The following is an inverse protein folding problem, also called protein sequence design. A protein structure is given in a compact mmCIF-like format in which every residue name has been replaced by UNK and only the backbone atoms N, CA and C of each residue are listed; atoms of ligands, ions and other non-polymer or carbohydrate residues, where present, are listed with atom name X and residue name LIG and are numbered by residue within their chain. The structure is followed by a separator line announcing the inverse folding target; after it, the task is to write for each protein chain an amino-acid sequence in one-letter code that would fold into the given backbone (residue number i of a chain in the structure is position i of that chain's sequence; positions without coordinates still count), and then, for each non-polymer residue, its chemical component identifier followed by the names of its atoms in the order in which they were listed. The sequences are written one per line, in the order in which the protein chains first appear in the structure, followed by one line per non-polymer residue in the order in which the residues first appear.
data_IF_415915008198
#
_entry.id   IF_415915008198
#
_cell.length_a   1.000
_cell.length_b   1.000
_cell.length_c   1.000
_cell.angle_alpha   90.00
_cell.angle_beta   90.00
_cell.angle_gamma   90.00
#
_symmetry.space_group_name_H-M   'P 1'
#
loop_
_entity.id
_entity.type
_entity.pdbx_description
1 polymer ?
#
# COMPACT_ATOMS: atom_id res chain seq x y z
N UNK A 1 -1.33 -24.00 -23.04
CA UNK A 1 -0.44 -22.91 -22.34
C UNK A 1 0.86 -22.77 -23.01
N UNK A 2 1.24 -21.67 -23.59
CA UNK A 2 2.73 -22.13 -24.36
C UNK A 2 3.62 -21.17 -23.18
N UNK A 3 4.54 -22.05 -23.12
CA UNK A 3 5.77 -21.51 -22.27
C UNK A 3 6.80 -20.56 -22.85
N UNK A 4 6.35 -19.43 -22.24
CA UNK A 4 7.39 -18.15 -23.07
C UNK A 4 8.54 -18.07 -22.52
N UNK A 5 9.36 -17.79 -23.36
CA UNK A 5 11.17 -18.12 -23.68
C UNK A 5 12.02 -16.89 -22.52
N UNK A 6 10.77 -16.21 -22.25
CA UNK A 6 11.31 -15.24 -21.46
C UNK A 6 10.44 -15.28 -20.12
N UNK A 7 10.90 -15.41 -18.98
CA UNK A 7 10.05 -15.28 -18.11
C UNK A 7 9.16 -14.33 -17.34
N UNK A 8 8.29 -14.42 -16.46
CA UNK A 8 7.00 -13.44 -16.46
C UNK A 8 7.58 -12.15 -15.77
N UNK A 9 7.65 -11.41 -16.68
CA UNK A 9 7.68 -9.86 -16.15
C UNK A 9 6.94 -9.75 -14.90
N UNK A 10 7.87 -9.00 -13.35
CA UNK A 10 7.68 -8.86 -12.37
C UNK A 10 6.75 -7.66 -12.25
N UNK A 11 5.24 -7.65 -11.65
CA UNK A 11 4.74 -6.70 -11.05
C UNK A 11 3.98 -6.40 -10.02
N UNK A 12 4.02 -5.06 -9.31
CA UNK A 12 3.44 -5.10 -8.05
C UNK A 12 1.93 -5.65 -7.82
N UNK A 13 1.10 -5.68 -9.12
CA UNK A 13 0.19 -6.53 -8.44
C UNK A 13 0.32 -7.84 -9.26
N UNK A 14 1.24 -8.87 -9.41
CA UNK A 14 1.02 -10.11 -9.71
C UNK A 14 0.80 -11.08 -8.33
N UNK A 15 1.49 -10.93 -7.48
CA UNK A 15 1.23 -11.77 -6.42
C UNK A 15 -0.82 -11.68 -6.02
N UNK A 16 -1.44 -10.54 -6.29
CA UNK A 16 -2.77 -10.18 -5.96
C UNK A 16 -3.67 -10.79 -7.36
N UNK A 17 -3.36 -10.85 -8.00
CA UNK A 17 -3.82 -11.41 -9.87
C UNK A 17 -3.75 -12.81 -9.34
N UNK A 18 -2.31 -13.63 -8.89
CA UNK A 18 -2.03 -15.21 -8.45
C UNK A 18 -3.08 -15.22 -7.27
N UNK A 19 -2.65 -15.00 -6.52
CA UNK A 19 -3.76 -15.46 -5.20
C UNK A 19 -5.20 -15.01 -5.24
N UNK A 20 -5.73 -14.39 -5.89
CA UNK A 20 -7.34 -14.01 -6.63
C UNK A 20 -7.68 -15.70 -6.94
N UNK A 21 -6.71 -16.43 -8.08
CA UNK A 21 -7.02 -17.27 -8.92
C UNK A 21 -6.63 -18.58 -7.92
N UNK A 22 -5.29 -18.75 -7.23
CA UNK A 22 -5.02 -19.94 -6.41
C UNK A 22 -5.79 -19.36 -5.33
N UNK A 23 -6.11 -18.73 -4.01
CA UNK A 23 -6.74 -18.98 -3.83
C UNK A 23 -7.91 -17.76 -2.99
N UNK A 24 -8.75 -17.67 -4.19
CA UNK A 24 -9.88 -16.38 -4.02
C UNK A 24 -10.61 -16.36 -2.55
N UNK A 25 -10.87 -16.96 -1.48
CA UNK A 25 -11.77 -16.75 -0.64
C UNK A 25 -10.49 -16.67 0.61
N UNK A 26 -9.30 -16.68 0.30
CA UNK A 26 -8.38 -16.59 1.65
C UNK A 26 -8.69 -14.90 1.91
N UNK A 27 -8.22 -14.66 3.29
CA UNK A 27 -8.19 -13.32 3.70
C UNK A 27 -6.68 -12.84 3.02
N UNK A 28 -7.20 -11.66 2.16
CA UNK A 28 -5.79 -10.95 2.11
C UNK A 28 -5.59 -9.95 3.23
N UNK A 29 -6.78 -8.72 3.75
CA UNK A 29 -6.35 -7.69 4.45
C UNK A 29 -7.53 -7.64 5.78
N UNK A 30 -7.20 -7.75 6.53
CA UNK A 30 -7.75 -6.70 7.80
C UNK A 30 -7.38 -5.70 8.24
N UNK A 31 -8.65 -4.98 8.55
CA UNK A 31 -8.68 -3.60 8.96
C UNK A 31 -9.49 -3.17 9.63
N UNK A 32 -9.53 -3.20 11.10
CA UNK A 32 -10.36 -3.35 11.97
C UNK A 32 -11.10 -4.43 11.99
N UNK A 33 -12.60 -4.28 11.97
CA UNK A 33 -13.72 -4.98 11.10
C UNK A 33 -13.51 -5.60 9.72
N UNK A 34 -13.33 -4.75 8.97
CA UNK A 34 -12.92 -4.94 7.61
C UNK A 34 -12.58 -5.96 7.48
N UNK A 35 -12.49 -7.10 6.47
CA UNK A 35 -11.85 -8.25 5.19
C UNK A 35 -12.14 -8.41 4.36
N UNK A 36 -11.33 -8.25 3.54
CA UNK A 36 -11.04 -8.48 2.24
C UNK A 36 -10.30 -10.07 1.72
N UNK A 37 -11.34 -10.35 0.97
CA UNK A 37 -10.78 -11.79 0.17
C UNK A 37 -9.46 -11.21 -0.54
N UNK A 38 -9.04 -11.82 -1.63
CA UNK A 38 -8.34 -12.00 -2.75
C UNK A 38 -9.03 -11.86 -4.15
N UNK A 39 -10.19 -12.76 -3.91
CA UNK A 39 -11.09 -12.05 -5.30
C UNK A 39 -11.37 -10.79 -5.04
N UNK A 40 -11.76 -10.30 -3.45
CA UNK A 40 -12.10 -8.81 -3.33
C UNK A 40 -11.08 -7.89 -3.76
N UNK A 41 -9.86 -8.18 -3.33
CA UNK A 41 -9.02 -7.43 -3.57
C UNK A 41 -8.43 -7.21 -5.20
N UNK A 42 -8.81 -8.35 -5.91
CA UNK A 42 -8.33 -8.36 -7.21
C UNK A 42 -9.33 -7.14 -7.76
N UNK A 43 -10.23 -7.71 -7.38
CA UNK A 43 -11.74 -7.20 -8.58
C UNK A 43 -11.46 -5.43 -8.03
N UNK A 44 -11.53 -4.93 -6.50
CA UNK A 44 -11.16 -3.54 -6.23
C UNK A 44 -9.97 -3.03 -6.87
N UNK A 45 -8.78 -3.62 -7.05
CA UNK A 45 -7.80 -2.75 -8.05
C UNK A 45 -7.97 -3.08 -9.37
N UNK A 46 -8.48 -4.07 -9.94
CA UNK A 46 -8.87 -3.96 -11.28
C UNK A 46 -9.87 -2.30 -11.32
N UNK A 47 -10.76 -2.49 -10.40
CA UNK A 47 -11.89 -0.90 -10.55
C UNK A 47 -11.14 0.34 -10.54
N UNK A 48 -10.01 0.32 -9.31
CA UNK A 48 -9.05 1.95 -9.65
C UNK A 48 -8.33 1.93 -10.88
N UNK A 49 -7.73 0.47 -11.23
CA UNK A 49 -7.15 0.44 -12.85
C UNK A 49 -8.02 1.14 -13.59
N UNK A 50 -9.32 0.67 -14.07
CA UNK A 50 -10.51 1.20 -14.44
C UNK A 50 -10.81 2.33 -14.67
N UNK A 51 -10.87 2.93 -13.26
CA UNK A 51 -11.46 4.59 -13.04
C UNK A 51 -10.09 5.44 -13.24
N UNK A 52 -8.97 4.99 -13.30
CA UNK A 52 -7.71 5.75 -13.97
C UNK A 52 -7.65 6.25 -14.94
N UNK A 53 -7.91 4.31 -15.87
CA UNK A 53 -7.84 4.97 -16.82
C UNK A 53 -8.53 5.61 -18.08
N UNK A 54 -10.27 5.42 -17.22
CA UNK A 54 -11.45 6.05 -17.68
C UNK A 54 -11.52 7.58 -17.55
N UNK A 55 -10.70 8.04 -16.37
CA UNK A 55 -9.97 9.30 -16.15
C UNK A 55 -9.46 10.42 -17.40
N UNK A 56 -9.24 9.43 -18.32
CA UNK A 56 -8.34 9.78 -19.46
C UNK A 56 -6.50 10.01 -18.63
N UNK A 57 -5.99 9.33 -17.69
CA UNK A 57 -4.60 9.34 -17.74
C UNK A 57 -4.46 7.92 -18.26
N UNK A 58 -2.82 8.37 -18.82
CA UNK A 58 -2.31 7.30 -19.61
C UNK A 58 -1.25 6.33 -18.94
N UNK A 59 -0.81 4.87 -19.40
CA UNK A 59 0.43 4.55 -18.75
C UNK A 59 1.15 5.53 -18.68
N UNK A 60 2.24 5.33 -17.36
CA UNK A 60 3.16 6.44 -17.38
C UNK A 60 2.83 7.76 -16.51
N UNK A 61 1.19 7.65 -16.28
CA UNK A 61 1.37 8.64 -15.49
C UNK A 61 1.39 8.77 -13.95
N UNK A 62 1.46 9.75 -13.23
CA UNK A 62 1.81 9.71 -11.89
C UNK A 62 0.60 10.57 -11.03
N UNK A 63 0.35 9.08 -10.13
CA UNK A 63 -0.99 8.99 -9.30
C UNK A 63 -0.48 9.54 -7.97
N UNK A 64 -0.63 10.47 -7.23
CA UNK A 64 -0.86 10.66 -5.62
C UNK A 64 -1.38 10.32 -4.83
N UNK A 65 -0.70 9.42 -3.66
CA UNK A 65 -1.76 8.58 -2.70
C UNK A 65 -1.58 9.17 -1.30
N UNK A 66 -2.30 10.69 -0.77
CA UNK A 66 -2.07 10.85 0.32
C UNK A 66 -3.17 10.00 1.85
N UNK A 67 -2.57 9.17 1.99
CA UNK A 67 -3.27 8.14 2.92
C UNK A 67 -2.34 7.42 4.02
N UNK A 68 -2.72 7.67 4.98
CA UNK A 68 -2.71 6.32 6.41
C UNK A 68 -2.56 4.90 5.68
N UNK A 69 -2.19 4.35 7.09
CA UNK A 69 -1.99 2.94 6.98
C UNK A 69 -3.86 2.58 6.76
N UNK A 70 -4.08 2.08 5.59
CA UNK A 70 -5.58 1.53 5.63
C UNK A 70 -5.96 0.50 4.47
N UNK A 71 -6.84 -0.75 4.39
CA UNK A 71 -6.88 -1.49 3.58
C UNK A 71 -6.65 -0.97 1.98
N UNK A 72 -7.37 0.15 1.54
CA UNK A 72 -7.10 0.77 0.53
C UNK A 72 -5.67 0.90 0.22
N UNK A 73 -4.61 0.99 0.77
CA UNK A 73 -3.48 1.26 0.54
C UNK A 73 -2.95 0.19 -0.60
N UNK A 74 -3.24 -0.66 -0.26
CA UNK A 74 -2.98 -1.67 -1.39
C UNK A 74 -3.62 -1.98 -2.57
N UNK A 75 -5.09 -1.86 -2.26
CA UNK A 75 -6.07 -1.82 -3.98
C UNK A 75 -5.30 -0.68 -4.85
N UNK A 76 -5.25 0.67 -3.98
CA UNK A 76 -4.78 1.40 -4.67
C UNK A 76 -3.56 1.28 -5.56
N UNK A 77 -2.65 0.72 -4.68
CA UNK A 77 -0.86 0.49 -5.17
C UNK A 77 -1.21 -0.46 -6.63
N UNK A 78 -2.20 -1.67 -6.37
CA UNK A 78 -2.13 -2.26 -7.27
C UNK A 78 -2.88 -2.43 -7.94
N UNK A 79 -3.77 -1.21 -8.13
CA UNK A 79 -4.83 -0.51 -9.33
C UNK A 79 -3.74 0.57 -10.38
N UNK A 80 -3.08 1.16 -9.60
CA UNK A 80 -2.02 2.06 -10.27
C UNK A 80 -1.19 1.27 -10.95
N UNK A 81 -0.55 0.27 -10.56
CA UNK A 81 0.51 -0.38 -11.04
C UNK A 81 -0.11 -1.52 -12.13
N UNK A 82 -1.54 -2.19 -11.83
CA UNK A 82 -2.44 -2.83 -13.05
C UNK A 82 -2.69 -1.82 -14.59
N UNK A 83 -2.85 -0.39 -14.06
CA UNK A 83 -2.77 0.49 -15.16
C UNK A 83 -1.68 1.15 -16.05
N UNK A 84 -0.91 0.71 -15.39
CA UNK A 84 0.95 1.20 -16.07
C UNK A 84 1.13 2.30 -15.20
N UNK A 85 0.73 2.62 -14.57
CA UNK A 85 1.25 4.10 -13.87
C UNK A 85 1.88 3.58 -12.41
N UNK A 86 2.39 5.45 -12.20
CA UNK A 86 3.43 5.14 -10.82
C UNK A 86 2.46 5.80 -9.33
N UNK A 87 3.08 5.28 -8.89
CA UNK A 87 2.30 5.37 -7.37
C UNK A 87 3.27 7.17 -6.85
N UNK A 88 2.85 7.76 -6.23
CA UNK A 88 3.30 8.98 -5.72
C UNK A 88 2.67 9.43 -4.02
N UNK A 89 3.55 7.99 -3.39
CA UNK A 89 3.26 7.82 -1.50
C UNK A 89 3.32 9.54 -0.99
N UNK A 90 2.74 9.83 -0.39
CA UNK A 90 2.12 11.56 0.17
C UNK A 90 2.19 10.78 1.80
N UNK A 91 3.34 11.60 2.59
CA UNK A 91 3.04 11.07 3.97
C UNK A 91 2.06 12.09 4.82
N UNK A 92 1.11 11.29 5.53
CA UNK A 92 -0.15 12.13 6.12
C UNK A 92 0.25 13.42 7.02
N UNK A 93 1.41 13.11 7.33
CA UNK A 93 2.26 14.62 8.53
C UNK A 93 2.46 15.63 7.81
N UNK A 94 2.73 15.51 6.18
CA UNK A 94 3.30 16.98 5.35
C UNK A 94 2.54 17.65 5.45
N UNK A 95 3.67 19.33 5.75
CA UNK A 95 2.18 20.25 5.78
C UNK A 95 2.00 20.93 3.89
N UNK A 96 1.20 21.64 3.98
CA UNK A 96 0.79 22.36 2.49
C UNK A 96 1.63 22.33 1.09
N UNK A 97 2.95 23.31 2.06
CA UNK A 97 3.95 23.37 0.89
C UNK A 97 4.86 22.21 0.73
N UNK A 98 4.90 21.54 1.39
CA UNK A 98 6.26 20.30 1.05
C UNK A 98 5.11 19.43 0.21
N UNK A 99 3.35 18.97 0.42
CA UNK A 99 3.13 18.48 -0.53
C UNK A 99 3.23 19.19 -2.17
N UNK A 100 2.68 20.09 -2.02
CA UNK A 100 2.66 21.54 -3.33
C UNK A 100 4.23 20.82 -4.21
N UNK A 101 4.66 20.75 -3.31
CA UNK A 101 6.45 20.78 -3.73
C UNK A 101 6.95 19.27 -4.34
N UNK A 102 6.12 18.03 -3.44
CA UNK A 102 6.27 17.10 -4.28
C UNK A 102 5.00 16.50 -5.33
N UNK A 103 4.06 17.02 -5.38
CA UNK A 103 3.13 17.25 -6.72
C UNK A 103 3.71 17.56 -7.77
N UNK A 104 4.21 18.77 -7.66
CA UNK A 104 4.68 19.40 -8.78
C UNK A 104 5.86 19.05 -8.96
N UNK A 105 6.97 18.71 -8.70
CA UNK A 105 8.01 17.83 -9.04
C UNK A 105 8.17 16.17 -9.38
N UNK A 106 7.10 15.29 -9.04
CA UNK A 106 6.59 14.40 -9.89
C UNK A 106 5.40 14.92 -10.80
N UNK A 107 5.35 15.66 -11.08
CA UNK A 107 4.45 15.54 -12.08
C UNK A 107 2.86 15.19 -12.08
N UNK A 108 2.43 15.06 -10.89
CA UNK A 108 1.42 13.75 -10.58
C UNK A 108 0.11 14.62 -11.07
N UNK A 109 -0.58 14.04 -11.85
CA UNK A 109 -1.50 13.91 -13.20
C UNK A 109 -3.19 13.98 -12.04
N UNK A 110 -2.72 13.35 -10.84
CA UNK A 110 -4.39 12.82 -10.00
C UNK A 110 -3.81 13.04 -8.73
N UNK A 111 -4.91 12.82 -7.74
CA UNK A 111 -4.67 12.40 -5.95
C UNK A 111 -6.05 11.80 -5.63
N UNK A 112 -5.26 10.47 -5.10
CA UNK A 112 -6.26 9.92 -4.07
C UNK A 112 -5.77 10.12 -2.99
N UNK A 113 -7.19 10.77 -1.94
CA UNK A 113 -6.43 10.93 -0.64
C UNK A 113 -8.00 10.30 0.57
N UNK A 114 -7.13 10.27 1.32
CA UNK A 114 -8.09 9.96 2.83
C UNK A 114 -8.82 11.44 3.44
N UNK A 115 -10.12 11.79 3.39
CA UNK A 115 -11.18 12.51 3.66
C UNK A 115 -10.57 12.96 5.03
N UNK A 116 -9.97 12.15 5.96
CA UNK A 116 -9.47 13.10 6.82
C UNK A 116 -8.47 14.30 7.01
N UNK A 117 -7.69 13.79 5.66
CA UNK A 117 -6.47 14.67 5.38
C UNK A 117 -6.79 15.66 3.95
N UNK A 118 -7.99 15.18 3.63
CA UNK A 118 -8.36 16.27 2.78
C UNK A 118 -8.40 17.90 2.20
N UNK A 119 -8.33 18.93 3.67
CA UNK A 119 -8.28 19.97 3.53
C UNK A 119 -7.03 20.47 2.85
N UNK A 120 -5.58 19.98 4.05
CA UNK A 120 -3.83 19.79 3.45
C UNK A 120 -3.84 19.68 1.56
N UNK A 121 -4.75 18.24 1.57
CA UNK A 121 -4.22 17.04 0.08
C UNK A 121 -5.00 18.28 -0.63
N UNK A 122 -5.88 18.55 -1.20
CA UNK A 122 -7.15 19.08 -2.08
C UNK A 122 -6.48 20.92 -2.50
N UNK A 123 -5.88 21.55 -1.25
CA UNK A 123 -5.63 22.59 -1.23
C UNK A 123 -3.92 22.69 -1.98
N UNK A 124 -3.31 21.81 -1.66
CA UNK A 124 -2.18 21.19 -2.65
C UNK A 124 -2.11 21.17 -3.95
N UNK A 125 -3.59 20.39 -4.67
CA UNK A 125 -3.05 19.50 -5.90
C UNK A 125 -4.19 20.82 -6.16
N UNK A 126 -4.62 21.82 -5.88
CA UNK A 126 -5.44 22.82 -6.72
C UNK A 126 -4.14 23.92 -6.82
N UNK A 127 -3.76 24.16 -5.66
CA UNK A 127 -2.35 24.87 -6.19
C UNK A 127 -1.26 24.64 -7.27
N UNK A 128 -1.07 23.33 -7.51
CA UNK A 128 -0.31 22.65 -8.54
C UNK A 128 -1.02 22.40 -9.57
N UNK A 129 -2.81 22.30 -9.26
CA UNK A 129 -3.42 22.27 -11.04
C UNK A 129 -3.49 21.02 -11.06
N UNK A 130 -3.87 20.41 -10.20
CA UNK A 130 -4.75 18.80 -10.69
C UNK A 130 -6.07 18.97 -9.85
N UNK A 131 -6.65 18.67 -10.80
CA UNK A 131 -8.39 18.37 -11.34
C UNK A 131 -8.69 17.27 -10.80
N UNK A 132 -8.34 16.27 -11.13
CA UNK A 132 -8.51 14.56 -10.65
C UNK A 132 -8.39 14.24 -9.34
N UNK A 133 -9.42 14.81 -8.47
CA UNK A 133 -9.04 14.31 -6.86
C UNK A 133 -10.05 13.35 -6.43
N UNK A 134 -9.67 12.01 -5.84
CA UNK A 134 -10.83 11.58 -5.30
C UNK A 134 -10.63 11.13 -3.69
N UNK A 135 -11.80 10.93 -3.20
CA UNK A 135 -11.89 11.59 -1.58
C UNK A 135 -12.60 9.72 -0.77
N UNK A 136 -11.50 9.22 -0.19
CA UNK A 136 -11.80 7.86 0.43
C UNK A 136 -12.36 8.30 1.69
N UNK A 137 -13.28 7.83 2.00
CA UNK A 137 -14.45 8.09 3.09
C UNK A 137 -15.28 8.97 3.19
N UNK A 138 -15.54 9.69 1.52
CA UNK A 138 -16.07 10.79 1.69
C UNK A 138 -15.22 12.04 1.43
N UNK A 139 -16.33 13.31 1.64
CA UNK A 139 -15.70 14.88 1.70
C UNK A 139 -15.70 15.16 0.60
N UNK A 140 -15.18 16.69 0.95
CA UNK A 140 -15.76 17.72 -0.11
C UNK A 140 -14.59 17.87 -1.14
N UNK A 141 -13.64 17.26 -1.19
CA UNK A 141 -12.46 17.55 -1.63
C UNK A 141 -12.24 16.97 -3.49
N UNK A 142 -13.13 15.97 -3.76
CA UNK A 142 -13.43 15.24 -4.65
C UNK A 142 -14.55 14.48 -4.77
N UNK A 143 -15.40 13.80 -5.97
CA UNK A 143 -16.05 12.75 -6.18
C UNK A 143 -15.58 11.84 -5.00
N UNK A 144 -16.68 11.07 -4.42
CA UNK A 144 -16.54 9.75 -3.54
C UNK A 144 -16.02 8.57 -3.92
N UNK A 145 -14.90 8.31 -3.43
CA UNK A 145 -14.33 7.03 -3.63
C UNK A 145 -14.86 5.82 -3.98
N UNK A 146 -15.47 4.73 -3.01
CA UNK A 146 -16.21 4.25 -3.33
C UNK A 146 -17.10 4.05 -4.73
N UNK A 147 -17.65 5.35 -4.33
CA UNK A 147 -18.99 5.56 -5.94
C UNK A 147 -18.35 5.56 -7.06
N UNK A 148 -17.13 6.11 -7.28
CA UNK A 148 -16.34 6.00 -8.28
C UNK A 148 -15.65 4.79 -8.64
N UNK A 149 -15.25 4.29 -7.75
CA UNK A 149 -15.08 2.40 -8.18
C UNK A 149 -16.08 1.58 -8.26
N UNK A 150 -17.81 1.67 -7.84
CA UNK A 150 -18.68 1.14 -8.22
C UNK A 150 -19.02 1.03 -9.49
N UNK A 151 -18.61 2.20 -10.30
CA UNK A 151 -19.13 2.61 -11.32
C UNK A 151 -17.88 2.07 -12.73
N UNK A 152 -16.47 1.91 -12.15
CA UNK A 152 -15.62 1.24 -12.79
C UNK A 152 -15.54 0.20 -13.19
N UNK A 153 -15.04 -0.73 -14.14
CA UNK A 153 -14.91 -2.21 -14.47
C UNK A 153 -14.19 -2.72 -13.87
N UNK A 154 -14.40 -4.10 -13.72
CA UNK A 154 -13.86 -4.97 -12.90
C UNK A 154 -12.83 -6.17 -13.23
N UNK A 155 -12.37 -5.87 -14.54
CA UNK A 155 -11.83 -7.29 -15.50
C UNK A 155 -10.12 -6.11 -15.28
N UNK A 156 -9.34 -7.01 -15.10
CA UNK A 156 -7.89 -6.05 -15.42
C UNK A 156 -7.79 -5.67 -16.74
N UNK A 157 -7.45 -4.52 -16.90
CA UNK A 157 -7.47 -3.60 -17.91
C UNK A 157 -5.88 -4.34 -19.05
N UNK A 158 -4.88 -5.53 -18.11
CA UNK A 158 -4.13 -6.17 -19.24
C UNK A 158 -2.73 -5.29 -19.42
N UNK A 159 -2.87 -3.82 -19.25
CA UNK A 159 -1.55 -3.39 -19.41
C UNK A 159 -0.75 -3.97 -19.36
N UNK A 160 0.41 -4.23 -20.36
CA UNK A 160 1.82 -4.41 -20.23
C UNK A 160 2.37 -3.52 -20.06
N UNK A 161 3.03 -4.17 -18.86
CA UNK A 161 4.79 -3.23 -17.42
C UNK A 161 5.17 -3.54 -18.10
N UNK A 162 6.69 -3.37 -18.23
CA UNK A 162 8.31 -3.94 -18.16
C UNK A 162 8.58 -3.62 -16.48
N UNK A 163 9.27 -5.00 -16.19
CA UNK A 163 9.12 -4.47 -14.83
C UNK A 163 11.05 -3.68 -14.47
N UNK A 164 11.19 -3.42 -15.27
CA UNK A 164 12.28 -2.30 -14.71
C UNK A 164 11.81 -0.78 -15.11
N UNK A 165 10.90 -0.67 -14.88
CA UNK A 165 9.54 1.19 -15.31
C UNK A 165 9.58 1.26 -13.51
N UNK A 166 9.34 2.12 -13.19
CA UNK A 166 8.81 2.48 -11.84
C UNK A 166 7.65 2.45 -11.29
N UNK A 167 7.56 1.47 -10.42
CA UNK A 167 5.97 1.51 -9.46
C UNK A 167 5.87 2.65 -8.63
N UNK A 168 6.75 3.57 -8.22
CA UNK A 168 5.95 4.29 -7.28
C UNK A 168 7.52 5.46 -7.40
N UNK A 169 7.44 6.74 -6.98
CA UNK A 169 8.11 7.63 -6.69
C UNK A 169 8.24 7.64 -5.10
N UNK A 170 9.19 7.20 -4.26
CA UNK A 170 8.93 7.87 -3.05
C UNK A 170 10.31 8.78 -2.41
N UNK A 171 9.44 10.04 -1.79
CA UNK A 171 9.87 11.01 -1.58
C UNK A 171 10.92 11.00 0.01
N UNK A 172 11.72 11.92 -0.03
CA UNK A 172 12.53 11.21 1.67
C UNK A 172 13.39 12.99 1.60
N UNK A 173 12.99 13.40 3.06
CA UNK A 173 13.68 14.28 3.49
C UNK A 173 15.15 14.34 2.94
N UNK A 174 15.55 15.98 2.33
CA UNK A 174 16.60 16.56 1.80
C UNK A 174 17.00 16.92 2.85
N UNK A 175 18.48 16.18 3.07
CA UNK A 175 19.51 17.17 4.09
C UNK A 175 20.34 18.55 3.36
N UNK A 176 19.94 18.95 2.28
CA UNK A 176 19.85 19.81 1.31
C UNK A 176 18.86 20.97 0.92
N UNK A 177 18.20 20.78 1.16
CA UNK A 177 16.55 21.77 1.28
C UNK A 177 15.48 20.98 1.15
N UNK A 178 15.17 20.70 -0.40
CA UNK A 178 14.11 20.28 -1.31
C UNK A 178 13.90 18.62 -0.79
N UNK A 179 12.98 18.08 -0.43
CA UNK A 179 12.53 16.66 -0.73
C UNK A 179 13.44 15.94 -2.17
N UNK A 180 13.66 14.49 -1.80
CA UNK A 180 14.45 14.05 -3.03
C UNK A 180 13.41 12.69 -3.71
N UNK A 181 12.40 12.52 -4.42
CA UNK A 181 12.30 11.37 -5.34
C UNK A 181 13.02 10.32 -5.91
N UNK A 182 13.03 9.15 -5.28
CA UNK A 182 13.76 8.06 -5.26
C UNK A 182 12.68 6.92 -6.13
N UNK A 183 12.88 6.93 -7.26
CA UNK A 183 12.10 6.05 -8.22
C UNK A 183 12.47 4.44 -8.25
N UNK A 184 11.65 3.52 -7.64
CA UNK A 184 11.28 2.67 -7.54
C UNK A 184 11.15 1.45 -8.41
N UNK A 185 11.53 0.39 -9.16
CA UNK A 185 10.86 -0.19 -10.21
C UNK A 185 10.26 -1.49 -9.81
N UNK A 186 8.85 -2.08 -10.41
CA UNK A 186 8.69 -3.41 -9.99
C UNK A 186 9.40 -4.43 -9.80
N UNK A 187 10.55 -4.93 -10.37
CA UNK A 187 11.37 -5.84 -10.16
C UNK A 187 12.13 -5.34 -8.94
N UNK A 188 12.55 -4.53 -8.61
CA UNK A 188 13.57 -4.28 -7.36
C UNK A 188 12.30 -4.55 -5.96
N UNK A 189 11.27 -3.91 -6.13
CA UNK A 189 10.24 -3.91 -5.25
C UNK A 189 9.67 -5.53 -5.19
N UNK A 190 9.92 -6.23 -6.05
CA UNK A 190 8.84 -7.12 -5.99
C UNK A 190 10.23 -8.29 -5.46
N UNK A 191 11.13 -8.54 -6.40
CA UNK A 191 12.47 -9.27 -5.33
C UNK A 191 12.99 -8.74 -3.81
N UNK A 192 12.26 -7.33 -3.72
CA UNK A 192 12.29 -7.25 -1.96
C UNK A 192 11.23 -8.29 -1.06
N UNK A 193 10.63 -8.19 -2.04
CA UNK A 193 9.22 -9.39 -0.85
C UNK A 193 9.62 -10.58 -1.53
N UNK A 194 10.45 -11.10 -2.38
CA UNK A 194 9.91 -12.26 -2.51
C UNK A 194 11.44 -12.75 -1.34
N UNK A 195 12.92 -12.08 -1.64
CA UNK A 195 13.35 -12.12 -0.02
C UNK A 195 12.84 -12.39 1.24
N UNK A 196 11.73 -10.92 1.48
CA UNK A 196 11.24 -10.85 2.40
C UNK A 196 10.44 -12.64 3.19
N UNK A 197 9.38 -13.00 1.99
CA UNK A 197 9.17 -14.37 2.10
C UNK A 197 10.29 -15.50 2.55
N UNK A 198 11.62 -15.26 2.32
CA UNK A 198 12.33 -16.97 1.96
C UNK A 198 13.05 -16.13 3.73
N UNK A 199 13.08 -14.93 4.08
CA UNK A 199 13.68 -14.58 5.24
C UNK A 199 12.81 -14.71 6.53
N UNK A 200 11.54 -14.32 6.38
CA UNK A 200 10.83 -13.76 7.40
C UNK A 200 9.49 -14.80 7.40
N UNK A 201 8.90 -15.53 6.40
CA UNK A 201 8.40 -16.99 6.42
C UNK A 201 7.02 -16.02 6.33
N UNK A 202 6.75 -15.15 5.19
CA UNK A 202 5.85 -14.56 4.60
C UNK A 202 5.31 -15.14 3.49
N UNK A 203 3.81 -15.47 3.56
CA UNK A 203 3.30 -15.99 2.55
C UNK A 203 1.75 -17.13 2.73
N UNK A 204 1.46 -17.67 1.97
CA UNK A 204 0.23 -18.55 2.18
C UNK A 204 -0.02 -19.14 3.64
N UNK A 205 -1.17 -18.90 4.34
CA UNK A 205 -1.50 -18.98 6.19
C UNK A 205 -0.50 -18.63 7.15
N UNK A 206 -0.22 -17.74 6.47
CA UNK A 206 0.57 -16.81 7.40
C UNK A 206 0.37 -14.66 7.58
N UNK A 207 0.02 -14.25 9.01
CA UNK A 207 -0.46 -13.19 9.31
C UNK A 207 0.46 -12.57 9.60
N UNK A 208 0.88 -10.91 8.81
CA UNK A 208 1.85 -9.52 9.11
C UNK A 208 0.91 -8.67 9.49
N UNK A 209 1.64 -7.98 10.04
CA UNK A 209 1.20 -6.71 10.55
C UNK A 209 1.80 -5.63 9.96
N UNK A 210 0.88 -4.01 9.28
CA UNK A 210 1.41 -3.29 8.80
C UNK A 210 1.92 -1.93 10.38
N UNK A 211 2.86 -2.36 10.70
CA UNK A 211 3.01 -1.39 11.72
C UNK A 211 3.96 -0.07 11.47
N UNK A 212 4.83 -0.20 10.86
CA UNK A 212 5.51 1.09 10.04
C UNK A 212 4.37 1.85 8.56
N UNK A 213 4.47 3.16 8.81
CA UNK A 213 3.83 3.65 7.86
C UNK A 213 4.08 3.38 6.53
N UNK A 214 2.71 3.01 5.31
CA UNK A 214 3.21 2.42 4.12
C UNK A 214 3.71 3.25 3.17
N UNK A 215 3.41 4.85 3.43
CA UNK A 215 4.16 5.68 2.34
C UNK A 215 5.62 5.47 2.52
N UNK A 216 6.47 5.25 3.56
CA UNK A 216 7.75 4.68 3.71
C UNK A 216 7.96 3.38 2.89
N UNK A 217 9.17 3.54 2.39
CA UNK A 217 9.79 2.52 1.44
C UNK A 217 9.92 0.87 1.90
N UNK A 218 10.36 0.80 3.26
CA UNK A 218 10.49 -0.21 4.07
C UNK A 218 9.01 -0.56 4.53
N UNK A 219 8.33 0.39 5.31
CA UNK A 219 6.85 0.23 5.72
C UNK A 219 5.85 -0.45 4.77
N UNK A 220 6.40 0.08 3.29
CA UNK A 220 5.45 -0.82 1.64
C UNK A 220 5.85 -1.63 1.88
N UNK A 221 7.31 -2.07 1.78
CA UNK A 221 8.27 -3.51 1.38
C UNK A 221 7.40 -4.14 1.88
N UNK A 222 7.27 -4.15 3.77
CA UNK A 222 7.10 -4.97 4.23
C UNK A 222 5.92 -5.32 4.68
N UNK A 223 4.73 -4.73 4.70
CA UNK A 223 3.72 -5.07 4.74
C UNK A 223 3.29 -5.64 3.32
N UNK A 224 3.53 -4.81 2.16
CA UNK A 224 2.61 -5.23 0.96
C UNK A 224 3.21 -6.53 0.35
N UNK A 225 4.36 -6.93 0.93
CA UNK A 225 4.64 -8.14 0.97
C UNK A 225 3.94 -9.47 1.47
N UNK A 226 3.10 -9.06 2.16
CA UNK A 226 2.01 -10.26 2.59
C UNK A 226 1.14 -10.44 1.09
N UNK A 227 0.12 -9.40 0.85
CA UNK A 227 -0.59 -9.37 -0.18
C UNK A 227 0.12 -9.58 -1.08
N UNK A 228 1.55 -9.55 -1.73
CA UNK A 228 2.44 -9.71 -2.90
C UNK A 228 2.54 -11.47 -2.81
N UNK A 229 2.59 -12.13 -1.71
CA UNK A 229 2.75 -13.41 -1.52
C UNK A 229 1.73 -14.71 -1.05
N UNK A 230 1.02 -14.34 -0.87
CA UNK A 230 -0.88 -15.17 -0.16
C UNK A 230 -0.81 -15.14 0.93
N UNK A 231 -0.07 -13.80 1.97
CA UNK A 231 -0.16 -13.72 3.28
C UNK A 231 -1.74 -12.91 3.61
N UNK A 232 -1.79 -13.32 4.79
CA UNK A 232 -2.77 -12.07 5.25
C UNK A 232 -2.31 -10.46 5.67
N UNK A 233 -2.07 -9.28 5.57
CA UNK A 233 -1.87 -8.03 6.14
C UNK A 233 -3.23 -7.18 6.61
N UNK A 234 -2.65 -7.49 8.38
CA UNK A 234 -3.27 -7.07 9.27
C UNK A 234 -3.23 -5.18 9.17
N UNK A 235 -4.34 -4.69 8.97
CA UNK A 235 -3.62 -2.71 9.21
C UNK A 235 -3.69 -2.47 10.15
N UNK A 236 -2.64 -1.57 10.53
CA UNK A 236 -2.46 -0.86 12.05
C UNK A 236 -2.53 0.68 11.94
N UNK A 237 -3.49 1.66 12.08
CA UNK A 237 -3.34 2.68 11.29
C UNK A 237 -2.67 3.88 11.84
N UNK A 238 -2.09 3.86 13.65
CA UNK A 238 -1.37 4.21 14.19
C UNK A 238 -0.44 3.19 14.99
N UNK A 239 0.81 3.53 15.07
CA UNK A 239 1.34 2.83 16.01
C UNK A 239 1.26 2.83 17.43
N UNK A 240 0.52 1.80 18.11
CA UNK A 240 0.53 1.92 19.27
C UNK A 240 0.94 0.31 20.41
N UNK A 241 1.61 0.59 21.05
CA UNK A 241 2.78 -1.04 21.41
C UNK A 241 1.54 -2.26 21.96
N UNK A 242 0.53 -1.85 22.95
CA UNK A 242 -0.19 -2.50 23.66
C UNK A 242 -1.22 -2.97 22.20
N UNK A 243 -1.80 -2.54 21.39
CA UNK A 243 -2.48 -2.56 19.93
C UNK A 243 -1.68 -3.67 19.61
N UNK A 244 -0.57 -3.27 19.24
CA UNK A 244 0.41 -4.36 18.60
C UNK A 244 0.02 -5.75 18.87
N UNK A 245 0.38 -5.90 20.87
CA UNK A 245 -0.08 -7.25 21.20
C UNK A 245 -1.25 -8.15 21.36
N UNK A 246 -2.61 -6.99 21.06
CA UNK A 246 -4.07 -7.42 21.03
C UNK A 246 -3.76 -7.90 19.45
N UNK A 247 -3.49 -7.18 18.68
CA UNK A 247 -3.36 -7.37 16.95
C UNK A 247 -2.62 -9.20 16.96
N UNK A 248 -1.53 -9.07 17.64
CA UNK A 248 -1.26 -10.32 17.52
C UNK A 248 -1.93 -11.94 17.72
N UNK A 249 -2.74 -11.70 19.37
CA UNK A 249 -3.53 -12.38 19.46
C UNK A 249 -4.69 -12.36 18.65
N UNK A 250 -5.60 -11.51 18.10
CA UNK A 250 -6.47 -11.65 17.67
C UNK A 250 -6.41 -11.81 16.05
N UNK A 251 -5.12 -11.19 15.49
CA UNK A 251 -5.27 -11.73 14.12
C UNK A 251 -4.23 -12.74 13.37
N UNK A 252 -3.69 -13.20 14.81
CA UNK A 252 -2.85 -14.83 14.85
C UNK A 252 -1.70 -14.28 13.99
N UNK A 253 -0.93 -12.95 14.21
CA UNK A 253 0.39 -12.39 13.78
C UNK A 253 1.32 -13.06 13.91
N UNK A 254 1.72 -13.62 13.15
CA UNK A 254 3.60 -14.50 12.86
C UNK A 254 4.33 -14.02 12.61
N UNK A 255 4.50 -12.96 11.67
CA UNK A 255 5.43 -12.50 11.78
C UNK A 255 5.32 -10.55 11.52
N UNK A 256 6.08 -9.75 12.09
CA UNK A 256 5.78 -8.10 12.16
C UNK A 256 7.41 -7.60 12.27
N UNK A 257 7.20 -6.33 10.84
CA UNK A 257 8.07 -5.62 10.43
C UNK A 257 8.51 -4.41 11.63
N UNK A 258 9.67 -4.25 12.63
CA UNK A 258 9.25 -3.07 13.34
C UNK A 258 10.56 -2.32 13.21
N UNK A 259 10.98 -1.00 13.43
CA UNK A 259 11.65 0.43 14.04
C UNK A 259 12.37 0.02 15.11
N UNK A 260 13.49 0.31 15.16
CA UNK A 260 14.62 -0.27 16.95
C UNK A 260 13.31 0.44 18.11
N UNK A 261 12.66 1.67 17.45
CA UNK A 261 12.20 2.58 18.69
C UNK A 261 10.75 2.01 19.10
N UNK A 262 10.27 1.20 17.77
CA UNK A 262 8.94 0.49 18.20
C UNK A 262 9.23 -0.88 19.46
N UNK A 263 10.28 -1.51 19.05
CA UNK A 263 10.59 -2.63 20.08
C UNK A 263 10.69 -2.12 21.54
N UNK A 264 11.35 -1.10 21.27
CA UNK A 264 12.14 -0.15 22.60
C UNK A 264 10.64 -0.20 23.33
N UNK A 265 9.86 0.80 22.45
CA UNK A 265 8.01 0.79 23.17
C UNK A 265 6.82 -0.53 23.66
N UNK A 266 7.10 -1.52 23.09
CA UNK A 266 7.04 -2.80 23.50
C UNK A 266 7.55 -3.14 24.80
N UNK A 267 8.80 -3.08 24.62
CA UNK A 267 9.70 -3.65 26.08
C UNK A 267 8.96 -2.81 26.88
N UNK A 268 8.85 -1.01 26.73
CA UNK A 268 8.51 -0.85 27.61
C UNK A 268 7.05 -0.46 28.67
N UNK A 269 6.24 -1.48 27.98
CA UNK A 269 5.00 -2.16 28.22
C UNK A 269 5.36 -2.84 29.91
N UNK A 270 6.00 -3.21 29.79
CA UNK A 270 6.68 -4.60 31.09
C UNK A 270 5.74 -5.83 30.93
N UNK A 271 6.34 -6.39 31.81
CA UNK A 271 6.10 -8.19 31.87
C UNK A 271 4.64 -8.38 32.10
N UNK A 272 4.55 -7.42 33.01
CA UNK A 272 2.60 -7.82 33.32
C UNK A 272 1.65 -7.48 32.18
N UNK A 273 2.03 -6.53 31.24
CA UNK A 273 1.13 -6.24 30.11
C UNK A 273 1.10 -7.05 29.24
N UNK A 274 2.69 -7.66 28.67
CA UNK A 274 2.73 -8.60 27.68
C UNK A 274 2.34 -9.93 27.91
N UNK A 275 2.48 -10.26 29.04
CA UNK A 275 2.02 -12.12 29.67
C UNK A 275 0.34 -11.72 29.10
N UNK A 276 -0.43 -10.80 29.31
CA UNK A 276 -1.78 -10.79 29.06
C UNK A 276 -2.50 -11.25 27.78
N UNK A 277 -1.56 -11.27 26.68
CA UNK A 277 -2.06 -11.40 25.23
C UNK A 277 -1.23 -12.70 24.89
N UNK A 278 -1.97 -13.43 24.04
CA UNK A 278 -1.53 -15.24 23.13
C UNK A 278 -0.67 -14.56 22.74
N UNK A 279 0.83 -14.74 22.45
CA UNK A 279 1.49 -14.06 21.76
C UNK A 279 2.42 -15.46 20.74
N UNK A 280 1.91 -16.55 21.29
CA UNK A 280 2.20 -18.06 20.66
C UNK A 280 2.25 -18.21 19.23
N UNK A 281 1.60 -17.24 18.24
CA UNK A 281 1.52 -17.38 16.81
C UNK A 281 3.02 -16.19 16.41
N UNK A 282 3.23 -15.73 17.16
CA UNK A 282 4.56 -14.71 16.85
C UNK A 282 5.91 -15.39 16.78
N UNK A 283 6.34 -15.83 15.43
CA UNK A 283 7.14 -16.71 15.35
C UNK A 283 8.45 -15.53 15.15
N UNK A 284 8.33 -14.57 14.50
CA UNK A 284 9.55 -13.48 13.95
C UNK A 284 8.97 -11.84 14.28
N UNK A 285 10.08 -11.44 14.46
CA UNK A 285 10.40 -10.11 14.36
C UNK A 285 11.53 -9.56 13.78
N UNK A 286 11.52 -8.55 13.44
CA UNK A 286 12.37 -7.95 11.99
C UNK A 286 12.53 -6.83 11.70
N UNK A 287 13.89 -6.06 11.17
CA UNK A 287 14.41 -4.59 11.22
C UNK A 287 14.54 -4.35 10.49
#
# INVERSE_FOLDING_TARGET
MAVQSKGRQLNIADGIREFAIASPRSIAIIDGDRRITYAELDERSNRVANMLLSSGLLPGSHVAFHSGNRLEYCEVAAGIAKAGMVMVPLNPRSARPELEFILDHSDARALILDAALGETGAQAAANVGIDKVWSIDGGDAGPDYESVLAAAGTVDPGIRVDETEPFAIAYTSGTTGDPKGVMISHRSRTLTFFAAGIEWGIGPGRNTVAVSPMYHGAGFAFAYAAVALGGTLSMLRSFDPEMVLAMVERDRISSMFLVPVHATMIRSLGEDIIQRYDLSTLECMYF
#
